data_IF_406057052215
#
_entry.id   IF_406057052215
#
_cell.length_a   1.000
_cell.length_b   1.000
_cell.length_c   1.000
_cell.angle_alpha   90.00
_cell.angle_beta   90.00
_cell.angle_gamma   90.00
#
_symmetry.space_group_name_H-M   'P 1'
#
loop_
_entity.id
_entity.type
_entity.pdbx_description
1 polymer ?
#
# COMPACT_ATOMS: atom_id res chain seq x y z
N UNK A 1 18.50 22.73 21.51
CA UNK A 1 17.60 21.96 20.43
C UNK A 1 18.13 20.64 21.11
N UNK A 2 17.35 19.46 20.97
CA UNK A 2 17.81 18.64 20.60
C UNK A 2 17.92 17.54 19.94
N UNK A 3 18.88 17.26 18.89
CA UNK A 3 19.11 16.69 17.88
C UNK A 3 18.38 15.30 17.90
N UNK A 4 17.40 14.73 16.96
CA UNK A 4 16.75 13.12 16.93
C UNK A 4 17.93 12.39 16.14
N UNK A 5 17.89 11.51 16.81
CA UNK A 5 18.94 10.65 16.12
C UNK A 5 18.37 9.84 14.68
N UNK A 6 18.98 9.87 13.80
CA UNK A 6 18.07 9.16 12.90
C UNK A 6 19.16 7.60 12.80
N UNK A 7 17.81 6.73 13.07
CA UNK A 7 18.27 5.33 13.12
C UNK A 7 18.33 4.41 12.14
N UNK A 8 19.40 4.65 10.73
CA UNK A 8 19.33 3.87 9.89
C UNK A 8 19.80 2.29 10.10
N UNK A 9 19.00 1.74 10.33
CA UNK A 9 18.85 -0.06 10.40
C UNK A 9 18.42 -0.91 9.19
N UNK A 10 19.89 -1.05 8.73
CA UNK A 10 20.23 -1.73 7.35
C UNK A 10 20.28 -3.54 7.97
N UNK A 11 19.47 -4.07 8.09
CA UNK A 11 19.31 -5.91 8.57
C UNK A 11 20.28 -6.44 7.35
N UNK A 12 21.12 -6.75 7.35
CA UNK A 12 21.79 -8.01 6.64
C UNK A 12 21.64 -9.34 7.08
N UNK A 13 20.87 -9.82 6.51
CA UNK A 13 20.06 -11.44 6.72
C UNK A 13 21.10 -11.78 5.70
N UNK A 14 22.19 -12.81 6.62
CA UNK A 14 22.50 -14.12 5.94
C UNK A 14 22.19 -15.06 6.10
N UNK A 15 21.54 -15.56 5.63
CA UNK A 15 21.17 -17.14 5.04
C UNK A 15 22.12 -18.22 4.02
N UNK A 16 23.18 -18.82 4.77
CA UNK A 16 23.24 -19.93 4.52
C UNK A 16 22.32 -21.13 4.99
N UNK A 17 22.23 -22.05 4.18
CA UNK A 17 22.40 -22.64 3.04
C UNK A 17 21.32 -23.16 2.10
N UNK A 18 20.75 -23.66 0.88
CA UNK A 18 22.07 -25.00 0.21
C UNK A 18 22.10 -24.56 -1.11
N UNK A 19 22.29 -25.85 -2.18
CA UNK A 19 22.66 -25.87 -3.73
C UNK A 19 21.34 -26.16 -4.64
N UNK A 20 21.06 -24.93 -5.18
CA UNK A 20 20.79 -24.85 -6.48
C UNK A 20 20.74 -23.77 -7.29
N UNK A 21 21.42 -23.10 -9.04
CA UNK A 21 22.08 -22.49 -8.84
C UNK A 21 20.57 -21.52 -9.64
N UNK A 22 20.57 -20.48 -8.59
CA UNK A 22 19.82 -19.64 -8.82
C UNK A 22 21.00 -18.63 -7.82
N UNK A 23 21.15 -17.36 -8.80
CA UNK A 23 22.04 -15.95 -8.18
C UNK A 23 20.43 -14.92 -7.00
N UNK A 24 20.22 -15.28 -5.93
CA UNK A 24 19.42 -14.42 -5.45
C UNK A 24 20.45 -13.08 -5.41
N UNK A 25 19.63 -12.05 -6.57
CA UNK A 25 19.71 -10.62 -6.53
C UNK A 25 19.51 -10.40 -5.20
N UNK A 26 20.99 -9.49 -4.84
CA UNK A 26 20.72 -8.98 -3.29
C UNK A 26 19.34 -7.81 -3.05
N UNK A 27 18.62 -8.13 -2.71
CA UNK A 27 17.34 -7.10 -2.29
C UNK A 27 17.76 -6.16 -1.79
N UNK A 28 18.32 -5.25 -2.03
CA UNK A 28 18.68 -3.82 -1.57
C UNK A 28 17.42 -3.38 -1.01
N UNK A 29 17.52 -3.59 -0.04
CA UNK A 29 16.47 -3.25 1.03
C UNK A 29 16.11 -1.71 0.57
N UNK A 30 14.52 -1.13 0.56
CA UNK A 30 14.71 0.10 0.13
C UNK A 30 14.77 0.79 1.76
N UNK A 31 15.65 2.38 1.59
CA UNK A 31 15.92 3.06 2.89
C UNK A 31 14.65 3.11 3.52
N UNK A 32 14.23 3.00 4.66
CA UNK A 32 13.05 2.92 5.26
C UNK A 32 12.99 3.63 6.68
N UNK A 33 12.17 4.55 6.55
CA UNK A 33 12.08 4.78 8.60
C UNK A 33 10.60 4.48 8.81
N UNK A 34 10.86 3.90 10.26
CA UNK A 34 9.94 3.46 11.27
C UNK A 34 9.28 5.18 12.07
N UNK A 35 8.00 5.25 11.59
CA UNK A 35 7.80 6.33 12.38
C UNK A 35 6.13 6.20 13.13
N UNK A 36 5.67 6.53 14.16
CA UNK A 36 5.04 6.90 14.97
C UNK A 36 3.77 8.05 14.71
N UNK A 37 2.30 7.74 14.62
CA UNK A 37 1.41 8.71 13.98
C UNK A 37 0.83 8.62 15.36
N UNK A 38 -0.55 8.93 15.27
CA UNK A 38 -1.60 8.96 16.81
C UNK A 38 -1.77 7.60 17.52
N UNK A 39 -1.98 6.43 16.82
CA UNK A 39 -2.43 5.03 16.97
C UNK A 39 -1.34 3.80 16.32
N UNK A 40 -1.30 4.24 15.38
CA UNK A 40 -0.31 3.50 14.49
C UNK A 40 0.69 3.58 14.32
N UNK A 41 2.05 2.72 14.07
CA UNK A 41 3.19 3.25 13.53
C UNK A 41 3.69 2.78 12.26
N UNK A 42 4.34 3.76 11.55
CA UNK A 42 3.98 2.90 9.82
C UNK A 42 5.69 3.10 9.55
N UNK A 43 5.73 2.07 8.52
CA UNK A 43 7.01 1.57 8.22
C UNK A 43 6.76 2.97 6.52
N UNK A 44 8.03 3.89 6.17
CA UNK A 44 7.81 4.91 5.22
C UNK A 44 9.26 4.46 4.25
N UNK A 45 8.54 3.61 3.40
CA UNK A 45 10.18 3.09 2.71
C UNK A 45 10.14 4.14 1.71
N UNK A 46 11.24 4.61 1.05
CA UNK A 46 11.66 5.79 -0.01
C UNK A 46 12.47 5.21 -1.54
N UNK A 47 11.70 4.86 -2.49
CA UNK A 47 12.44 4.80 -3.57
C UNK A 47 12.74 6.17 -4.81
N UNK A 48 13.17 6.08 -5.25
CA UNK A 48 13.98 7.19 -6.18
C UNK A 48 12.72 7.58 -7.08
N UNK A 49 11.47 7.29 -7.27
CA UNK A 49 10.32 7.49 -7.66
C UNK A 49 9.43 7.76 -6.64
N UNK A 50 9.10 7.54 -5.62
CA UNK A 50 7.94 7.86 -4.42
C UNK A 50 8.25 7.49 -3.29
N UNK A 51 6.64 7.28 -2.38
CA UNK A 51 7.00 6.53 -1.26
C UNK A 51 6.02 5.33 -1.00
N UNK A 52 6.64 4.34 -0.08
CA UNK A 52 5.71 3.40 0.19
C UNK A 52 5.56 3.11 1.65
N UNK A 53 4.20 3.65 2.19
CA UNK A 53 3.34 3.20 3.48
C UNK A 53 2.83 2.48 3.63
N UNK A 54 3.28 1.36 4.59
CA UNK A 54 2.63 0.40 5.20
C UNK A 54 2.62 0.54 6.90
N UNK A 55 1.05 0.08 7.54
CA UNK A 55 1.02 0.26 8.85
C UNK A 55 2.14 -1.40 9.66
N UNK A 56 2.90 -1.23 10.34
CA UNK A 56 3.87 -2.07 10.79
C UNK A 56 3.26 -3.10 11.49
N UNK A 57 1.00 -3.53 11.95
CA UNK A 57 0.30 -4.19 12.06
C UNK A 57 0.03 -4.91 10.69
N UNK A 58 0.51 -5.11 9.73
CA UNK A 58 -0.12 -5.20 8.61
C UNK A 58 1.01 -6.90 8.69
N UNK A 59 0.05 -7.86 8.66
CA UNK A 59 0.66 -9.17 8.33
C UNK A 59 -0.13 -9.85 6.64
N UNK A 60 -1.12 -9.70 6.44
CA UNK A 60 -1.12 -10.27 5.39
C UNK A 60 -0.65 -10.63 4.13
N UNK A 61 0.03 -9.75 3.48
CA UNK A 61 1.38 -9.76 2.72
C UNK A 61 2.48 -11.03 3.18
N UNK A 62 2.84 -11.48 4.23
CA UNK A 62 3.55 -12.37 4.29
C UNK A 62 2.72 -14.21 4.59
N UNK A 63 1.47 -13.61 4.54
CA UNK A 63 0.74 -14.99 4.66
C UNK A 63 0.00 -15.42 3.28
N UNK A 64 0.67 -16.65 3.01
CA UNK A 64 0.36 -18.07 1.80
C UNK A 64 -0.74 -18.89 2.53
N UNK A 65 -1.35 -19.32 1.78
CA UNK A 65 -1.62 -18.88 0.44
C UNK A 65 -2.61 -17.85 -0.27
N UNK A 66 -2.00 -17.54 -0.95
CA UNK A 66 -2.64 -15.90 -1.56
C UNK A 66 -3.30 -15.33 -2.85
N UNK A 67 -4.36 -14.58 -3.30
CA UNK A 67 -4.52 -13.87 -4.60
C UNK A 67 -3.90 -12.49 -4.72
N UNK A 68 -2.78 -12.03 -5.56
CA UNK A 68 -2.94 -10.38 -5.81
C UNK A 68 -3.38 -10.26 -7.41
N UNK A 69 -4.22 -9.39 -7.66
CA UNK A 69 -4.77 -9.22 -8.85
C UNK A 69 -3.31 -8.63 -9.62
N UNK A 70 -2.95 -8.86 -10.64
CA UNK A 70 -1.98 -8.82 -11.45
C UNK A 70 -1.96 -8.30 -12.75
N UNK A 71 -2.84 -7.77 -13.27
CA UNK A 71 -3.10 -7.72 -15.10
C UNK A 71 -4.31 -8.46 -15.84
N UNK A 72 -4.23 -9.56 -14.94
CA UNK A 72 -4.76 -10.63 -15.89
C UNK A 72 -5.90 -11.11 -14.41
N UNK A 73 -6.75 -11.99 -15.40
CA UNK A 73 -7.85 -12.24 -14.43
C UNK A 73 -7.51 -13.43 -13.25
N UNK A 74 -8.53 -13.72 -12.91
CA UNK A 74 -9.91 -13.04 -12.28
C UNK A 74 -10.09 -11.80 -11.34
N UNK A 75 -10.76 -10.87 -12.14
CA UNK A 75 -11.05 -9.53 -11.81
C UNK A 75 -11.32 -9.60 -9.90
N UNK A 76 -10.92 -8.22 -9.63
CA UNK A 76 -11.80 -8.24 -8.00
C UNK A 76 -12.55 -6.68 -8.51
N UNK A 77 -13.72 -6.72 -7.80
CA UNK A 77 -14.26 -5.46 -8.16
C UNK A 77 -14.20 -4.33 -6.84
N UNK A 78 -14.23 -3.25 -6.07
CA UNK A 78 -14.51 -2.53 -5.32
C UNK A 78 -16.17 -2.67 -4.77
N UNK A 79 -16.18 -2.72 -4.21
CA UNK A 79 -17.82 -2.34 -3.39
C UNK A 79 -18.06 -0.98 -3.06
N UNK A 80 -18.92 0.31 -3.82
CA UNK A 80 -19.61 1.57 -3.02
C UNK A 80 -17.94 2.19 -3.52
N UNK A 81 -17.64 2.16 -4.92
CA UNK A 81 -16.43 2.66 -5.50
C UNK A 81 -16.72 4.46 -5.62
N UNK A 82 -17.83 4.49 -5.31
CA UNK A 82 -17.64 6.48 -5.36
C UNK A 82 -17.55 6.39 -3.44
N UNK A 83 -18.07 6.01 -2.03
CA UNK A 83 -17.48 6.18 -0.90
C UNK A 83 -15.33 6.16 -1.02
N UNK A 84 -15.79 4.86 -1.29
CA UNK A 84 -13.61 4.51 -1.55
C UNK A 84 -12.86 5.77 -2.60
N UNK A 85 -13.88 6.57 -3.37
CA UNK A 85 -13.15 7.70 -4.09
C UNK A 85 -13.87 9.34 -3.24
N UNK A 86 -14.49 9.14 -2.95
CA UNK A 86 -14.48 10.61 -1.73
C UNK A 86 -13.77 10.11 -0.09
N UNK A 87 -13.80 8.91 0.24
CA UNK A 87 -12.21 9.47 1.22
C UNK A 87 -10.58 9.48 0.71
N UNK A 88 -10.72 9.06 -0.57
CA UNK A 88 -9.30 9.29 -1.28
C UNK A 88 -9.34 10.93 -1.21
N UNK A 89 -10.38 11.26 -2.04
CA UNK A 89 -10.65 13.25 -2.44
C UNK A 89 -10.84 13.75 -1.12
N UNK A 90 -10.88 13.23 -0.29
CA UNK A 90 -10.84 14.30 1.30
C UNK A 90 -9.54 13.99 2.26
N UNK A 91 -8.95 13.11 2.10
CA UNK A 91 -7.90 12.82 2.86
C UNK A 91 -5.98 13.57 1.46
N UNK A 92 -6.35 13.09 0.08
CA UNK A 92 -5.12 13.34 -0.64
C UNK A 92 -5.25 14.54 -1.73
N UNK A 93 -6.24 15.02 -2.04
CA UNK A 93 -6.64 15.76 -3.10
C UNK A 93 -5.69 17.12 -2.65
N UNK A 94 -5.70 17.37 -1.38
CA UNK A 94 -4.83 18.52 -1.40
C UNK A 94 -3.53 18.35 -0.92
N UNK A 95 -2.84 17.40 -1.62
CA UNK A 95 -1.73 17.60 -1.73
C UNK A 95 -1.06 17.17 -3.03
N UNK A 96 -2.06 17.20 -3.71
CA UNK A 96 -1.65 16.71 -5.30
C UNK A 96 -1.79 18.18 -6.10
N UNK A 97 -2.20 19.39 -5.52
CA UNK A 97 -2.58 20.32 -6.33
C UNK A 97 -1.56 21.45 -7.51
N UNK A 98 -0.73 21.12 -6.99
CA UNK A 98 1.00 21.94 -7.74
C UNK A 98 0.97 20.16 -8.45
N UNK A 99 0.67 19.19 -8.07
CA UNK A 99 1.19 18.40 -9.75
C UNK A 99 1.11 18.30 -10.68
N UNK A 100 2.15 18.60 -11.64
CA UNK A 100 2.25 18.91 -12.74
C UNK A 100 2.16 17.17 -13.93
N UNK A 101 1.72 17.30 -15.26
CA UNK A 101 1.75 16.62 -16.12
C UNK A 101 2.77 15.72 -16.47
N UNK A 102 3.97 15.92 -16.01
CA UNK A 102 4.70 15.83 -16.58
C UNK A 102 5.64 14.40 -16.20
N UNK A 103 5.87 13.64 -15.53
CA UNK A 103 6.51 12.08 -15.17
C UNK A 103 5.26 11.19 -14.63
N UNK A 104 4.84 9.99 -15.15
CA UNK A 104 4.18 8.94 -14.69
C UNK A 104 4.51 8.67 -13.18
N UNK A 105 3.25 8.78 -12.28
CA UNK A 105 3.01 9.07 -10.99
C UNK A 105 1.75 8.51 -10.46
N UNK A 106 1.60 7.64 -9.95
CA UNK A 106 0.40 7.28 -9.76
C UNK A 106 0.34 7.74 -8.09
N UNK A 107 -1.30 7.98 -7.22
CA UNK A 107 -1.43 6.89 -6.32
C UNK A 107 -1.91 5.55 -6.52
N UNK A 108 -1.27 4.82 -5.60
CA UNK A 108 -1.85 3.22 -5.16
C UNK A 108 -1.88 3.33 -4.20
N UNK A 109 -3.10 2.26 -3.73
CA UNK A 109 -3.87 1.54 -3.10
C UNK A 109 -3.75 0.22 -3.06
N UNK A 110 -3.05 -0.78 -2.62
CA UNK A 110 -2.93 -2.09 -2.16
C UNK A 110 -4.00 -1.90 -0.99
N UNK A 111 -5.04 -2.92 -1.52
CA UNK A 111 -6.26 -3.06 -0.72
C UNK A 111 -5.98 -4.58 -0.25
N UNK A 112 -6.12 -5.15 0.93
CA UNK A 112 -5.67 -6.33 1.37
C UNK A 112 -7.11 -6.61 2.34
N UNK A 113 -7.94 -8.07 1.52
CA UNK A 113 -9.13 -8.66 2.30
C UNK A 113 -9.00 -9.27 2.06
N UNK A 114 -9.55 -10.00 3.14
CA UNK A 114 -10.26 -11.31 3.75
C UNK A 114 -10.84 -12.14 2.83
N UNK A 115 -11.29 -13.95 3.06
CA UNK A 115 -11.82 -14.45 2.31
C UNK A 115 -13.56 -14.18 1.86
N UNK A 116 -13.60 -13.03 2.62
CA UNK A 116 -15.39 -12.40 3.05
C UNK A 116 -15.45 -11.23 1.65
N UNK A 117 -13.84 -10.60 1.34
CA UNK A 117 -13.47 -8.69 0.64
C UNK A 117 -13.72 -8.18 1.95
N UNK A 118 -13.86 -8.36 3.01
CA UNK A 118 -13.64 -7.53 4.07
C UNK A 118 -12.16 -6.54 3.90
N UNK A 119 -11.46 -5.64 3.73
CA UNK A 119 -10.54 -4.92 3.70
C UNK A 119 -10.11 -5.20 5.00
N UNK A 120 -8.70 -5.52 5.48
CA UNK A 120 -8.15 -5.56 6.29
C UNK A 120 -7.08 -5.32 6.61
N UNK A 121 -6.07 -4.91 5.57
CA UNK A 121 -5.13 -3.63 5.59
C UNK A 121 -4.54 -3.53 3.93
N UNK A 122 -4.22 -1.67 4.34
CA UNK A 122 -3.46 -1.38 3.19
C UNK A 122 -2.04 -0.92 3.40
N UNK A 123 -1.92 -1.11 1.88
CA UNK A 123 -0.33 -0.55 2.01
C UNK A 123 -0.62 0.81 0.82
N UNK A 124 -0.17 2.32 0.89
CA UNK A 124 -0.12 3.29 0.16
C UNK A 124 0.98 3.81 -0.82
N UNK A 125 0.76 3.55 -1.86
CA UNK A 125 2.27 4.06 -2.78
C UNK A 125 1.94 5.56 -3.35
N UNK A 126 2.49 6.70 -3.06
CA UNK A 126 2.72 7.75 -3.44
C UNK A 126 4.03 8.64 -4.08
N UNK A 127 3.95 9.61 -4.99
CA UNK A 127 4.97 9.97 -5.80
C UNK A 127 5.58 10.93 -4.72
N UNK A 128 6.88 11.36 -5.07
CA UNK A 128 8.29 12.17 -4.27
C UNK A 128 7.81 13.18 -4.52
N UNK A 129 7.33 13.61 -5.49
CA UNK A 129 6.84 15.16 -6.44
C UNK A 129 6.53 15.71 -5.23
N UNK A 130 5.21 15.10 -4.69
CA UNK A 130 4.36 15.85 -3.93
C UNK A 130 4.18 16.58 -2.30
N UNK A 131 5.80 15.95 -2.16
CA UNK A 131 6.09 15.67 -0.88
C UNK A 131 5.96 14.58 0.08
N UNK A 132 6.12 14.95 1.02
CA UNK A 132 5.86 13.75 2.38
C UNK A 132 4.18 13.88 2.60
N UNK A 133 3.45 13.06 2.71
CA UNK A 133 1.95 13.58 2.98
C UNK A 133 2.22 13.15 4.81
N UNK A 134 1.55 13.38 6.06
CA UNK A 134 1.86 13.82 6.79
C UNK A 134 0.59 12.31 7.57
N UNK A 135 1.78 11.71 7.79
CA UNK A 135 0.95 10.23 8.88
C UNK A 135 -0.26 10.01 9.27
N UNK A 136 -0.90 11.33 9.99
CA UNK A 136 -2.01 11.21 10.24
C UNK A 136 -3.30 11.74 9.32
N UNK A 137 -2.99 12.02 8.32
CA UNK A 137 -3.81 11.46 7.25
C UNK A 137 -4.33 10.55 6.21
N UNK A 138 -2.77 9.70 6.30
CA UNK A 138 -2.79 8.28 6.12
C UNK A 138 -3.66 7.67 6.83
N UNK A 139 -3.17 7.45 8.41
CA UNK A 139 -4.22 6.57 9.37
C UNK A 139 -5.29 7.03 9.74
N UNK A 140 -6.03 8.55 9.17
CA UNK A 140 -7.27 8.81 8.62
C UNK A 140 -7.78 8.22 7.72
N UNK A 141 -7.28 8.26 6.83
CA UNK A 141 -7.78 7.34 5.70
C UNK A 141 -8.11 5.89 5.98
N UNK A 142 -6.85 5.45 6.47
CA UNK A 142 -6.71 3.82 6.81
C UNK A 142 -7.90 3.49 7.77
N UNK A 143 -8.45 4.21 9.04
CA UNK A 143 -9.30 4.25 9.92
C UNK A 143 -10.71 4.41 8.78
N UNK A 144 -10.82 5.52 8.22
CA UNK A 144 -12.00 5.78 7.27
C UNK A 144 -12.98 4.09 6.74
N UNK A 145 -11.52 4.08 5.52
CA UNK A 145 -11.75 2.90 4.76
C UNK A 145 -12.00 1.39 5.64
N UNK A 146 -11.05 1.00 6.61
CA UNK A 146 -11.64 -0.05 7.62
C UNK A 146 -12.34 -0.27 8.45
N UNK A 147 -13.21 0.61 8.59
CA UNK A 147 -14.59 0.89 9.46
C UNK A 147 -15.63 1.24 8.57
N UNK A 148 -15.84 0.99 6.96
CA UNK A 148 -16.57 1.47 6.32
C UNK A 148 -17.24 0.16 5.54
N UNK A 149 -18.31 0.15 4.74
CA UNK A 149 -18.42 -1.11 3.91
C UNK A 149 -18.42 -1.40 3.03
N UNK A 150 -17.02 -0.52 2.40
CA UNK A 150 -16.03 -1.01 1.25
C UNK A 150 -15.78 -2.62 1.05
N UNK A 151 -15.69 -2.81 0.32
CA UNK A 151 -15.07 -4.72 0.28
C UNK A 151 -14.50 -4.57 -1.18
N UNK A 152 -13.66 -5.97 -1.46
CA UNK A 152 -13.58 -6.39 -2.04
C UNK A 152 -14.21 -7.63 -2.74
N UNK A 153 -14.64 -7.35 -4.11
CA UNK A 153 -15.77 -8.13 -4.60
C UNK A 153 -15.65 -9.03 -6.01
N UNK A 154 -15.65 -10.38 -5.48
CA UNK A 154 -14.96 -11.34 -6.47
C UNK A 154 -15.66 -12.90 -6.17
N UNK A 155 -15.20 -13.55 -7.21
CA UNK A 155 -16.47 -14.57 -7.67
C UNK A 155 -15.47 -15.74 -6.44
N UNK A 156 -15.90 -16.04 -5.32
CA UNK A 156 -15.18 -17.10 -4.40
C UNK A 156 -15.05 -18.15 -5.07
N UNK A 157 -16.04 -19.07 -5.62
CA UNK A 157 -15.55 -20.17 -6.14
C UNK A 157 -14.88 -20.57 -7.30
N UNK A 158 -14.12 -19.28 -7.72
CA UNK A 158 -13.09 -19.37 -9.31
C UNK A 158 -12.12 -20.01 -8.40
N UNK A 159 -10.81 -20.64 -8.97
CA UNK A 159 -10.09 -21.78 -8.51
C UNK A 159 -8.70 -21.07 -8.08
N UNK A 160 -8.39 -19.79 -8.31
CA UNK A 160 -7.43 -18.66 -8.01
C UNK A 160 -7.84 -17.92 -6.48
N UNK A 161 -8.54 -17.94 -6.07
CA UNK A 161 -9.89 -17.45 -4.91
C UNK A 161 -10.01 -18.17 -3.76
N UNK A 162 -10.77 -19.82 -4.39
CA UNK A 162 -11.40 -20.35 -3.17
C UNK A 162 -9.97 -21.49 -2.45
N UNK A 163 -8.44 -21.30 -2.97
CA UNK A 163 -7.59 -21.81 -2.03
C UNK A 163 -6.42 -20.52 -0.72
N UNK A 164 -7.24 -19.15 -0.81
CA UNK A 164 -6.68 -18.38 -0.64
C UNK A 164 -6.75 -17.63 0.54
N UNK A 165 -5.96 -17.53 1.35
CA UNK A 165 -6.00 -17.07 2.81
C UNK A 165 -6.82 -15.27 2.87
N UNK A 166 -6.00 -15.12 1.72
CA UNK A 166 -6.41 -13.32 1.38
C UNK A 166 -6.43 -12.92 -0.17
N UNK A 167 -7.31 -11.83 -0.06
CA UNK A 167 -6.83 -11.60 -1.72
C UNK A 167 -6.94 -10.08 -1.37
N UNK A 168 -6.06 -9.83 -2.83
CA UNK A 168 -5.82 -8.03 -2.59
C UNK A 168 -5.74 -7.58 -4.25
N UNK A 169 -5.89 -6.11 -4.25
CA UNK A 169 -6.31 -5.48 -5.21
C UNK A 169 -5.56 -3.87 -5.50
N UNK A 170 -4.88 -4.17 -6.59
CA UNK A 170 -4.57 -2.32 -6.63
C UNK A 170 -5.27 -1.48 -6.89
N UNK A 171 -6.03 -0.04 -5.94
CA UNK A 171 -6.48 0.66 -6.84
C UNK A 171 -5.64 2.06 -7.24
N UNK A 172 -5.44 2.14 -8.61
CA UNK A 172 -4.50 3.47 -8.74
C UNK A 172 -5.26 4.86 -9.22
N UNK A 173 -4.85 6.17 -9.02
CA UNK A 173 -5.38 7.02 -9.87
C UNK A 173 -3.75 7.86 -10.58
N UNK A 174 -3.99 8.49 -11.84
CA UNK A 174 -2.87 8.73 -11.81
C UNK A 174 -3.06 10.34 -10.87
N UNK A 175 -1.99 10.57 -10.40
CA UNK A 175 -1.53 12.06 -10.14
C UNK A 175 -2.20 13.31 -10.25
N UNK A 176 -1.95 13.70 -11.92
CA UNK A 176 -2.33 14.53 -11.84
C UNK A 176 -4.42 14.79 -11.98
N UNK A 177 -4.81 13.61 -11.93
CA UNK A 177 -6.30 13.46 -11.47
C UNK A 177 -6.57 13.52 -10.52
N UNK A 178 -5.99 13.30 -9.18
CA UNK A 178 -5.95 13.26 -7.84
C UNK A 178 -6.47 14.88 -7.31
N UNK A 179 -6.43 15.35 -8.10
CA UNK A 179 -6.72 17.18 -7.98
C UNK A 179 -8.49 17.64 -8.90
N UNK A 180 -8.91 16.78 -9.57
CA UNK A 180 -10.19 16.85 -10.09
C UNK A 180 -11.20 15.84 -9.34
N UNK A 181 -10.20 15.22 -8.56
CA UNK A 181 -11.62 14.32 -7.73
C UNK A 181 -12.60 15.34 -6.89
#
# INVERSE_FOLDING_TARGET
MKTKQVLIACLIIFSHTSLFGQKTDLINELPYEIIEATTNTYKVEVSEIGYTVTNTKNKLINIAPKFLEYWNRPEIGVSNRAVFDDFVRHNFKPYFVNCNSFTYMYLYFYLFADRFGNIKEIEIRYPKNIGLIPLSVIERFERSLLNSNVKLTFDKNYSAFKGSEWVGRPVMYEAEKVKDL
#
